data_IF_512107963739
#
_entry.id   IF_512107963739
#
_cell.length_a   1.000
_cell.length_b   1.000
_cell.length_c   1.000
_cell.angle_alpha   90.00
_cell.angle_beta   90.00
_cell.angle_gamma   90.00
#
_symmetry.space_group_name_H-M   'P 1'
#
loop_
_entity.id
_entity.type
_entity.pdbx_description
1 polymer ?
#
# COMPACT_ATOMS: atom_id res chain seq x y z
N UNK A 1 9.06 -34.98 -8.51
CA UNK A 1 9.25 -33.82 -9.31
C UNK A 1 8.59 -32.10 -9.07
N UNK A 2 10.41 -32.08 -8.57
CA UNK A 2 10.02 -30.62 -7.54
C UNK A 2 9.70 -29.60 -9.02
N UNK A 3 8.57 -28.71 -8.64
CA UNK A 3 8.03 -27.16 -9.18
C UNK A 3 8.85 -26.26 -8.50
N UNK A 4 10.06 -26.26 -9.34
CA UNK A 4 10.88 -24.78 -8.59
C UNK A 4 10.00 -23.85 -9.62
N UNK A 5 9.87 -23.31 -8.50
CA UNK A 5 9.17 -21.30 -9.40
C UNK A 5 9.90 -20.76 -9.44
N UNK A 6 10.48 -20.05 -10.74
CA UNK A 6 11.70 -19.10 -11.52
C UNK A 6 11.76 -18.18 -10.57
N UNK A 7 12.41 -18.11 -9.40
CA UNK A 7 13.09 -16.68 -9.00
C UNK A 7 13.59 -16.38 -9.90
N UNK A 8 13.23 -14.74 -10.58
CA UNK A 8 13.72 -13.76 -10.97
C UNK A 8 15.07 -13.09 -10.42
N UNK A 9 16.07 -13.17 -11.12
CA UNK A 9 17.55 -12.45 -10.42
C UNK A 9 16.98 -11.22 -9.95
N UNK A 10 17.11 -11.27 -7.52
CA UNK A 10 17.09 -9.93 -7.13
C UNK A 10 18.62 -9.56 -7.60
N UNK A 11 18.63 -8.55 -8.44
CA UNK A 11 20.10 -7.74 -8.44
C UNK A 11 20.33 -7.24 -6.95
N UNK A 12 19.88 -7.48 -5.43
CA UNK A 12 21.01 -7.20 -4.44
C UNK A 12 20.05 -6.38 -3.98
N UNK A 13 19.80 -5.46 -4.61
CA UNK A 13 19.64 -3.96 -4.26
C UNK A 13 17.97 -4.09 -3.83
N UNK A 14 17.68 -3.12 -2.49
CA UNK A 14 16.55 -2.96 -1.54
C UNK A 14 15.32 -2.16 -2.37
N UNK A 15 14.46 -2.37 -2.52
CA UNK A 15 13.14 -1.70 -3.24
C UNK A 15 13.27 -0.51 -2.29
N UNK A 16 13.12 -0.74 -0.97
CA UNK A 16 12.88 0.26 0.20
C UNK A 16 13.83 0.19 1.48
N UNK A 17 14.71 1.06 1.78
CA UNK A 17 15.72 0.94 2.73
C UNK A 17 15.58 1.91 3.74
N UNK A 18 15.61 1.54 4.98
CA UNK A 18 15.54 2.70 6.23
C UNK A 18 16.99 2.36 6.91
N UNK A 19 18.01 3.14 7.39
CA UNK A 19 18.94 3.51 8.06
C UNK A 19 18.82 4.55 9.16
N UNK A 20 18.96 3.89 10.06
CA UNK A 20 18.95 4.67 11.73
C UNK A 20 18.19 5.46 11.49
N UNK A 21 16.82 5.19 11.33
CA UNK A 21 15.51 6.29 11.45
C UNK A 21 15.42 6.57 12.71
N UNK A 22 14.98 7.66 12.62
CA UNK A 22 14.42 8.03 14.11
C UNK A 22 13.34 9.21 13.72
N UNK A 23 12.00 8.78 14.76
CA UNK A 23 11.33 9.61 14.63
C UNK A 23 10.65 10.16 16.20
N UNK A 24 10.26 11.38 16.79
CA UNK A 24 9.61 11.81 17.72
C UNK A 24 8.36 12.45 17.63
N UNK A 25 7.44 12.41 18.49
CA UNK A 25 6.54 13.47 18.98
C UNK A 25 6.59 13.70 20.16
N UNK A 26 6.91 15.56 20.25
CA UNK A 26 7.30 16.05 21.60
C UNK A 26 8.23 15.13 22.10
N UNK A 27 8.47 14.88 22.87
CA UNK A 27 8.99 14.15 23.92
C UNK A 27 9.13 12.80 23.77
N UNK A 28 8.32 12.34 23.13
CA UNK A 28 8.12 10.86 23.06
C UNK A 28 9.00 9.82 21.26
N UNK A 29 9.76 9.22 21.82
CA UNK A 29 10.72 8.99 20.92
C UNK A 29 9.81 7.40 20.70
N UNK A 30 9.62 7.58 18.91
CA UNK A 30 8.57 6.70 18.36
C UNK A 30 8.97 5.60 18.02
N UNK A 31 9.85 6.02 16.91
CA UNK A 31 11.15 4.98 15.93
C UNK A 31 12.52 5.90 16.69
N UNK A 32 13.12 4.23 17.00
CA UNK A 32 14.31 4.03 17.78
C UNK A 32 15.52 3.95 16.78
N UNK A 33 16.46 4.07 16.05
CA UNK A 33 17.30 3.84 15.32
C UNK A 33 16.74 2.33 13.91
N UNK A 34 15.41 2.86 13.64
CA UNK A 34 15.24 1.74 12.48
C UNK A 34 15.80 1.32 11.76
N UNK A 35 16.27 0.19 11.17
CA UNK A 35 17.19 -0.41 10.39
C UNK A 35 16.33 -1.33 9.60
N UNK A 36 15.79 -1.54 7.78
CA UNK A 36 15.24 -2.35 7.58
C UNK A 36 15.36 -2.51 5.93
N UNK A 37 15.33 -3.43 5.32
CA UNK A 37 16.07 -3.66 4.01
C UNK A 37 14.89 -4.75 3.42
N UNK A 38 14.11 -3.62 2.53
CA UNK A 38 12.99 -4.47 1.51
C UNK A 38 12.84 -4.97 0.20
N UNK A 39 13.24 -6.07 -0.56
CA UNK A 39 13.16 -6.39 -1.62
C UNK A 39 11.91 -6.26 -2.53
N UNK A 40 12.18 -6.50 -3.73
CA UNK A 40 11.24 -6.90 -4.54
C UNK A 40 10.92 -8.18 -4.49
N UNK A 41 9.34 -8.26 -4.50
CA UNK A 41 8.78 -9.50 -4.06
C UNK A 41 8.55 -10.38 -2.72
N UNK A 42 9.11 -9.15 -1.75
CA UNK A 42 9.06 -9.42 -0.56
C UNK A 42 7.83 -9.15 0.63
N UNK A 43 7.32 -9.89 1.15
CA UNK A 43 6.26 -9.23 1.80
C UNK A 43 7.08 -9.24 3.48
N UNK A 44 6.99 -7.87 4.37
CA UNK A 44 7.37 -7.65 5.41
C UNK A 44 6.34 -7.37 6.25
N UNK A 45 6.44 -8.08 7.62
CA UNK A 45 4.99 -7.79 8.70
C UNK A 45 6.07 -7.48 9.51
N UNK A 46 5.24 -6.37 10.01
CA UNK A 46 5.60 -5.30 11.36
C UNK A 46 4.98 -6.05 12.60
N UNK A 47 5.14 -6.65 13.36
CA UNK A 47 4.38 -6.83 14.62
C UNK A 47 5.05 -6.08 16.51
N UNK A 48 3.84 -5.62 16.86
CA UNK A 48 4.06 -4.59 18.32
C UNK A 48 2.38 -4.42 18.31
N UNK A 49 2.74 -3.80 19.92
CA UNK A 49 1.37 -3.47 20.67
C UNK A 49 0.64 -2.35 19.78
N UNK A 50 -0.57 -1.81 20.41
CA UNK A 50 -0.89 -0.49 19.77
C UNK A 50 0.03 0.76 20.69
N UNK A 51 0.41 1.77 19.14
CA UNK A 51 1.13 2.97 20.00
C UNK A 51 2.54 2.25 19.78
N UNK A 52 3.07 1.53 19.05
CA UNK A 52 4.38 1.09 19.21
C UNK A 52 4.89 1.68 17.98
N UNK A 53 4.61 2.74 16.81
CA UNK A 53 4.89 3.22 16.22
C UNK A 53 4.98 2.78 14.77
N UNK A 54 4.24 1.68 14.55
CA UNK A 54 3.84 0.67 13.50
C UNK A 54 3.35 1.81 11.84
N UNK A 55 2.25 2.02 12.38
CA UNK A 55 1.61 3.33 11.20
C UNK A 55 2.76 4.58 10.81
N UNK A 56 3.62 5.05 11.75
CA UNK A 56 4.43 6.20 12.08
C UNK A 56 5.34 5.37 11.17
N UNK A 57 5.59 4.49 10.78
CA UNK A 57 6.91 3.56 10.27
C UNK A 57 5.97 3.75 8.83
N UNK A 58 5.30 2.90 8.80
CA UNK A 58 4.95 3.29 7.25
C UNK A 58 4.14 4.49 6.56
N UNK A 59 4.28 5.43 7.45
CA UNK A 59 3.83 6.95 7.07
C UNK A 59 5.07 7.56 6.70
N UNK A 60 6.41 7.26 7.26
CA UNK A 60 7.37 7.37 6.61
C UNK A 60 7.99 7.41 5.63
N UNK A 61 7.50 6.00 5.05
CA UNK A 61 8.33 5.56 4.06
C UNK A 61 7.50 6.14 2.41
N UNK A 62 5.98 6.56 2.75
CA UNK A 62 5.56 7.42 1.30
C UNK A 62 5.81 9.20 2.08
N UNK A 63 6.20 9.38 2.81
CA UNK A 63 6.54 11.12 3.35
C UNK A 63 5.09 11.49 3.78
N UNK A 64 4.41 10.90 4.08
CA UNK A 64 3.04 11.32 4.94
C UNK A 64 3.40 11.86 6.27
N UNK A 65 4.51 11.35 7.11
CA UNK A 65 5.23 11.43 8.06
C UNK A 65 6.90 11.66 7.96
N UNK A 66 7.63 12.85 8.46
CA UNK A 66 9.36 13.27 7.90
C UNK A 66 9.54 12.66 9.39
N UNK A 67 10.95 12.15 9.47
CA UNK A 67 12.10 11.61 10.07
C UNK A 67 12.65 12.44 10.40
N UNK A 68 13.54 12.50 12.18
CA UNK A 68 14.07 13.67 12.52
C UNK A 68 15.37 13.05 12.36
N UNK A 69 15.66 11.76 12.26
CA UNK A 69 17.14 11.52 11.83
C UNK A 69 17.00 10.13 11.34
N UNK A 70 18.15 9.79 9.85
CA UNK A 70 18.18 8.91 9.43
C UNK A 70 18.23 9.19 8.37
N UNK A 71 18.44 7.86 7.51
CA UNK A 71 17.32 8.25 6.06
C UNK A 71 16.85 7.23 5.13
N UNK A 72 15.85 7.13 4.78
CA UNK A 72 15.25 6.07 4.01
C UNK A 72 15.53 6.39 2.10
N UNK A 73 15.56 4.94 1.59
CA UNK A 73 15.69 5.40 0.76
C UNK A 73 14.31 4.16 -0.44
N UNK A 74 14.58 4.89 -1.51
CA UNK A 74 13.64 4.27 -2.32
C UNK A 74 14.62 3.55 -3.89
N UNK A 75 15.07 2.48 -4.05
CA UNK A 75 15.51 2.22 -5.10
C UNK A 75 17.25 2.66 -5.37
N UNK A 76 17.78 2.71 -3.82
CA UNK A 76 19.02 3.38 -3.26
C UNK A 76 18.87 4.80 -3.08
N UNK A 77 17.69 5.63 -3.97
CA UNK A 77 18.11 6.92 -3.85
C UNK A 77 17.31 7.54 -2.59
N UNK A 78 17.85 8.73 -1.91
CA UNK A 78 16.88 9.43 -0.93
C UNK A 78 15.67 9.58 -1.27
N UNK A 79 14.51 9.54 -0.17
CA UNK A 79 13.40 10.42 -0.39
C UNK A 79 13.65 11.14 -1.12
N UNK A 80 12.75 12.29 -1.80
CA UNK A 80 12.41 13.47 -2.70
C UNK A 80 11.84 14.13 -1.37
N UNK A 81 12.00 15.50 -1.21
CA UNK A 81 11.84 16.75 -0.32
C UNK A 81 10.75 17.68 -1.25
N UNK A 82 11.33 17.78 -2.01
CA UNK A 82 10.25 18.94 -3.56
C UNK A 82 9.10 18.04 -3.75
N UNK A 83 7.94 18.43 -3.46
CA UNK A 83 6.30 18.20 -3.91
C UNK A 83 6.46 17.67 -4.95
N UNK A 84 6.89 18.26 -6.38
CA UNK A 84 6.35 17.39 -7.51
C UNK A 84 7.17 16.14 -7.25
N UNK A 85 8.23 15.48 -6.74
CA UNK A 85 8.66 14.23 -7.40
C UNK A 85 8.55 13.79 -5.96
N UNK A 86 7.71 14.23 -4.84
CA UNK A 86 7.00 13.36 -3.61
C UNK A 86 5.74 13.09 -4.23
N UNK A 87 4.74 13.93 -5.31
CA UNK A 87 3.47 13.42 -6.18
C UNK A 87 4.31 12.08 -6.33
N UNK A 88 5.48 12.05 -7.25
CA UNK A 88 5.78 10.89 -8.23
C UNK A 88 6.02 10.00 -7.54
N UNK A 89 6.95 9.89 -6.59
CA UNK A 89 6.84 8.64 -5.67
C UNK A 89 5.94 7.84 -5.18
N UNK A 90 4.43 8.97 -4.87
CA UNK A 90 3.66 8.38 -4.33
C UNK A 90 2.47 7.80 -5.14
N UNK A 91 2.92 8.21 -6.68
CA UNK A 91 2.31 6.85 -7.67
C UNK A 91 2.72 5.78 -7.10
N UNK A 92 3.75 5.45 -6.88
CA UNK A 92 5.34 4.43 -6.88
C UNK A 92 4.81 3.47 -5.40
N UNK A 93 4.62 3.99 -4.47
CA UNK A 93 4.22 3.78 -3.26
C UNK A 93 2.83 3.83 -2.80
N UNK A 94 1.86 2.58 -2.83
CA UNK A 94 0.24 2.53 -2.64
C UNK A 94 0.28 2.68 -1.26
N UNK A 95 -0.36 3.11 -0.35
CA UNK A 95 -0.96 2.84 1.07
C UNK A 95 -2.57 2.71 0.94
N UNK A 96 -2.85 1.71 1.46
CA UNK A 96 -4.24 1.35 2.23
C UNK A 96 -4.12 1.97 3.63
N UNK A 97 -5.04 2.66 4.18
CA UNK A 97 -5.32 3.00 5.53
C UNK A 97 -6.43 2.01 6.33
N UNK A 98 -5.85 2.44 7.93
CA UNK A 98 -6.66 1.70 8.81
C UNK A 98 -8.32 2.23 8.29
N UNK A 99 -8.33 3.96 8.00
CA UNK A 99 -10.02 3.97 7.88
C UNK A 99 -10.41 4.20 6.44
N UNK A 100 -9.38 3.17 5.62
CA UNK A 100 -10.00 3.09 4.01
C UNK A 100 -10.09 4.28 3.08
N UNK A 101 -10.37 5.83 3.82
CA UNK A 101 -10.41 6.81 2.98
C UNK A 101 -10.71 6.69 1.75
N UNK A 102 -11.86 6.03 1.20
CA UNK A 102 -12.63 6.51 0.71
C UNK A 102 -13.14 7.86 0.16
N UNK A 103 -13.19 7.96 -1.34
CA UNK A 103 -14.09 9.19 -1.66
C UNK A 103 -15.78 9.58 -1.62
N UNK A 104 -16.21 10.02 -0.27
CA UNK A 104 -17.66 9.04 0.25
C UNK A 104 -18.74 10.23 -1.25
N UNK A 105 -18.17 11.05 -2.07
CA UNK A 105 -18.94 11.35 -3.47
C UNK A 105 -19.11 11.01 -4.42
N UNK A 106 -17.89 9.91 -4.30
CA UNK A 106 -17.89 8.90 -6.09
C UNK A 106 -18.44 7.23 -5.18
N UNK A 107 -18.95 6.69 -6.49
CA UNK A 107 -19.11 4.87 -6.29
C UNK A 107 -17.80 4.33 -5.90
N UNK A 108 -17.73 3.39 -5.96
CA UNK A 108 -16.87 2.64 -5.75
C UNK A 108 -15.91 2.30 -6.80
N UNK A 109 -16.40 1.91 -8.21
CA UNK A 109 -15.68 2.18 -9.49
C UNK A 109 -15.04 3.27 -9.78
N UNK A 110 -15.90 4.60 -9.53
CA UNK A 110 -14.92 6.17 -9.59
C UNK A 110 -13.64 6.34 -8.62
N UNK A 111 -13.73 5.76 -7.23
CA UNK A 111 -12.96 6.12 -6.25
C UNK A 111 -11.70 4.69 -7.32
N UNK A 112 -11.90 3.74 -7.11
CA UNK A 112 -10.70 3.33 -8.00
C UNK A 112 -9.86 3.83 -9.53
N UNK A 113 -11.26 4.29 -10.73
CA UNK A 113 -10.91 5.21 -11.81
C UNK A 113 -10.14 6.14 -11.01
N UNK A 114 -10.19 6.90 -9.99
CA UNK A 114 -9.72 8.41 -9.94
C UNK A 114 -8.13 8.83 -9.95
N UNK A 115 -7.40 7.78 -9.27
CA UNK A 115 -5.77 7.50 -9.61
C UNK A 115 -5.48 7.75 -11.14
N UNK A 116 -5.66 6.62 -11.72
CA UNK A 116 -5.54 6.83 -12.94
C UNK A 116 -5.74 7.76 -14.10
N UNK A 117 -6.49 8.25 -14.14
CA UNK A 117 -7.87 8.92 -14.74
C UNK A 117 -7.08 10.47 -14.70
N UNK A 118 -6.84 10.92 -13.02
CA UNK A 118 -6.45 12.60 -12.93
C UNK A 118 -4.75 12.35 -12.86
N UNK A 119 -4.39 10.84 -12.31
CA UNK A 119 -2.97 11.51 -11.78
C UNK A 119 -1.83 10.61 -12.68
N UNK A 120 -2.49 9.56 -13.35
CA UNK A 120 -1.78 9.18 -14.71
C UNK A 120 -2.14 9.62 -16.14
N UNK A 121 -3.23 10.31 -16.34
CA UNK A 121 -4.03 10.71 -17.73
C UNK A 121 -4.21 9.45 -18.43
N UNK A 122 -5.05 8.45 -17.61
CA UNK A 122 -5.19 7.20 -18.30
C UNK A 122 -6.66 7.15 -19.26
N UNK A 123 -7.27 6.95 -20.15
CA UNK A 123 -8.29 7.26 -20.89
C UNK A 123 -9.21 6.86 -19.77
N UNK A 124 -10.55 7.43 -19.83
CA UNK A 124 -11.79 7.15 -19.04
C UNK A 124 -12.09 5.66 -19.16
N UNK A 125 -12.29 5.07 -20.89
CA UNK A 125 -12.51 3.77 -20.74
C UNK A 125 -11.69 2.53 -20.35
N UNK A 126 -10.09 3.24 -20.91
CA UNK A 126 -9.30 2.21 -20.61
C UNK A 126 -9.81 1.97 -18.73
N UNK A 127 -9.42 2.93 -18.54
CA UNK A 127 -9.16 3.17 -16.81
C UNK A 127 -10.57 2.42 -15.44
N UNK A 128 -11.77 2.26 -16.37
CA UNK A 128 -12.96 1.71 -16.00
C UNK A 128 -12.76 0.26 -16.04
N UNK A 129 -12.18 -0.31 -17.45
CA UNK A 129 -11.86 -1.47 -17.93
C UNK A 129 -10.80 -2.38 -16.84
N UNK A 130 -10.24 -1.39 -16.21
CA UNK A 130 -8.67 -1.66 -15.08
C UNK A 130 -9.73 -1.84 -14.22
N UNK A 131 -10.46 -0.92 -13.48
CA UNK A 131 -11.06 -0.63 -12.51
C UNK A 131 -12.07 -1.90 -12.04
N UNK A 132 -12.42 -1.83 -13.30
CA UNK A 132 -14.00 -3.43 -13.08
C UNK A 132 -13.12 -4.62 -13.04
N UNK A 133 -11.78 -4.87 -13.58
CA UNK A 133 -10.90 -6.01 -13.43
C UNK A 133 -10.46 -6.12 -11.98
N UNK A 134 -9.69 -5.08 -11.34
CA UNK A 134 -9.29 -5.13 -9.71
C UNK A 134 -10.68 -5.25 -8.93
N UNK A 135 -11.81 -4.59 -9.03
CA UNK A 135 -12.99 -4.55 -8.31
C UNK A 135 -13.50 -6.04 -8.44
N UNK A 136 -13.35 -6.82 -9.24
CA UNK A 136 -13.68 -8.35 -9.99
C UNK A 136 -12.41 -9.21 -8.77
N UNK A 137 -11.26 -8.36 -9.24
CA UNK A 137 -10.53 -9.32 -8.60
C UNK A 137 -10.56 -9.09 -6.78
N UNK A 138 -10.85 -8.39 -6.35
CA UNK A 138 -11.50 -8.14 -4.71
C UNK A 138 -12.72 -8.48 -4.15
N UNK A 139 -13.69 -9.03 -5.14
CA UNK A 139 -14.48 -9.67 -4.99
C UNK A 139 -15.94 -8.21 -4.86
N UNK A 140 -15.62 -7.36 -5.75
CA UNK A 140 -16.12 -5.76 -5.61
C UNK A 140 -17.16 -5.33 -7.04
N UNK A 141 -17.21 -6.45 -7.98
CA UNK A 141 -17.85 -6.08 -9.03
C UNK A 141 -19.34 -5.76 -9.30
N UNK A 142 -20.50 -6.61 -8.18
CA UNK A 142 -21.41 -6.48 -8.14
C UNK A 142 -21.81 -4.77 -7.49
N UNK A 143 -20.68 -4.20 -6.65
CA UNK A 143 -20.54 -3.40 -5.99
C UNK A 143 -20.34 -2.14 -6.59
N UNK A 144 -19.55 -2.33 -8.05
CA UNK A 144 -18.85 -1.17 -8.40
C UNK A 144 -19.51 0.55 -8.22
N UNK A 145 -21.36 0.32 -8.36
CA UNK A 145 -22.40 1.18 -8.65
C UNK A 145 -22.70 1.93 -7.38
N UNK A 146 -22.06 1.32 -5.62
CA UNK A 146 -22.21 1.78 -4.73
C UNK A 146 -21.37 2.78 -4.39
N UNK A 147 -21.82 3.90 -3.95
CA UNK A 147 -21.15 4.78 -2.66
C UNK A 147 -20.63 4.09 -1.24
N UNK A 148 -19.57 4.50 -0.47
CA UNK A 148 -18.78 3.83 0.25
C UNK A 148 -19.45 4.04 1.77
N UNK A 149 -20.84 4.69 1.96
CA UNK A 149 -21.58 4.49 2.81
C UNK A 149 -22.44 3.74 2.91
N UNK A 150 -22.93 2.89 1.71
CA UNK A 150 -23.73 1.76 1.36
C UNK A 150 -23.07 0.52 1.62
N UNK A 151 -21.41 0.84 1.95
CA UNK A 151 -20.37 -0.46 1.79
C UNK A 151 -19.82 -0.88 3.08
N UNK A 152 -20.37 -2.32 3.73
CA UNK A 152 -19.51 -2.55 4.87
C UNK A 152 -18.21 -2.27 5.00
N UNK A 153 -17.50 -2.28 6.14
CA UNK A 153 -16.06 -2.05 6.56
C UNK A 153 -15.22 -2.75 5.74
N UNK A 154 -15.38 -3.84 5.75
CA UNK A 154 -15.01 -4.69 4.81
C UNK A 154 -14.63 -5.19 3.03
N UNK A 155 -15.82 -3.92 2.50
CA UNK A 155 -16.10 -3.60 1.49
C UNK A 155 -15.36 -2.52 1.04
N UNK A 156 -15.51 -1.30 1.79
CA UNK A 156 -15.01 -0.05 1.73
C UNK A 156 -13.43 -0.50 1.65
N UNK A 157 -12.59 -1.90 2.20
CA UNK A 157 -11.53 -1.70 2.46
C UNK A 157 -10.86 -2.53 1.19
N UNK A 158 -11.92 -3.30 0.42
CA UNK A 158 -11.47 -4.44 -0.59
C UNK A 158 -11.48 -2.89 -1.81
N UNK A 159 -11.93 -2.29 -1.86
CA UNK A 159 -12.22 -0.92 -2.61
C UNK A 159 -10.84 -0.69 -2.41
N UNK A 160 -10.76 0.28 -1.30
CA UNK A 160 -9.35 1.08 -0.91
C UNK A 160 -7.89 0.27 -1.40
N UNK A 161 -8.06 -1.19 -1.05
CA UNK A 161 -6.95 -2.17 -1.75
C UNK A 161 -7.11 -1.76 -3.58
N UNK A 162 -8.16 -1.88 -4.20
CA UNK A 162 -8.28 -2.14 -5.57
C UNK A 162 -7.90 -0.61 -5.79
N UNK A 163 -8.36 0.53 -5.53
CA UNK A 163 -7.85 1.64 -5.79
C UNK A 163 -6.22 2.11 -5.90
N UNK A 164 -5.53 1.73 -4.60
CA UNK A 164 -4.51 1.27 -4.30
C UNK A 164 -3.32 0.74 -5.54
N UNK A 165 -4.03 -0.57 -5.53
CA UNK A 165 -3.54 -1.47 -7.17
C UNK A 165 -3.49 -0.69 -8.37
N UNK A 166 -5.15 -0.22 -8.40
CA UNK A 166 -5.14 0.57 -9.57
C UNK A 166 -4.03 1.71 -10.35
N UNK A 167 -2.94 2.58 -9.04
CA UNK A 167 -2.24 3.08 -9.52
C UNK A 167 -0.68 2.24 -10.17
N UNK A 168 -0.49 0.76 -10.28
CA UNK A 168 -0.17 -0.11 -10.40
C UNK A 168 1.65 0.42 -9.91
N UNK A 169 1.63 0.33 -8.05
CA UNK A 169 2.23 0.61 -7.16
C UNK A 169 3.28 -0.30 -7.22
N UNK A 170 4.93 -0.20 -7.09
CA UNK A 170 6.21 -0.93 -7.22
C UNK A 170 6.00 -1.34 -5.42
N UNK A 171 5.49 -1.02 -4.96
CA UNK A 171 5.64 -0.85 -2.86
C UNK A 171 3.92 -0.82 -2.80
N UNK A 172 3.44 -1.79 -1.82
CA UNK A 172 1.96 -1.66 -1.16
C UNK A 172 2.33 -1.40 0.25
N UNK A 173 2.01 -0.21 1.27
CA UNK A 173 2.50 -0.03 2.44
C UNK A 173 0.61 -0.46 2.77
N UNK A 174 0.51 -1.34 4.01
CA UNK A 174 -0.66 -1.65 4.55
C UNK A 174 -0.99 -1.15 6.42
N UNK A 175 -1.22 0.06 6.36
CA UNK A 175 -1.60 0.34 8.06
C UNK A 175 -2.75 -0.09 8.63
N UNK A 176 -2.65 -1.54 9.34
CA UNK A 176 -3.13 -2.00 10.15
C UNK A 176 -4.68 -3.07 9.51
N UNK A 177 -4.61 -3.12 8.16
CA UNK A 177 -5.57 -3.76 6.91
C UNK A 177 -6.50 -4.67 8.06
N UNK A 178 -6.44 -5.71 8.52
CA UNK A 178 -7.06 -6.88 9.04
C UNK A 178 -7.90 -6.30 10.67
N UNK A 179 -8.14 -5.35 10.74
CA UNK A 179 -8.98 -4.63 12.09
C UNK A 179 -10.42 -4.87 11.06
N UNK A 180 -10.69 -5.17 10.10
CA UNK A 180 -11.67 -5.42 9.58
C UNK A 180 -12.10 -6.41 8.62
N UNK A 181 -11.03 -7.12 7.87
CA UNK A 181 -10.57 -8.13 7.62
C UNK A 181 -10.61 -9.87 8.31
N UNK A 182 -11.71 -10.78 7.54
CA UNK A 182 -11.57 -11.76 7.74
C UNK A 182 -10.83 -12.56 7.37
N UNK A 183 -9.72 -13.54 8.14
CA UNK A 183 -8.55 -14.30 7.88
C UNK A 183 -8.44 -14.49 6.53
N UNK A 184 -9.71 -15.41 5.67
CA UNK A 184 -10.02 -16.09 4.37
C UNK A 184 -9.89 -14.67 3.54
N UNK A 185 -10.10 -13.51 3.73
CA UNK A 185 -10.17 -12.60 3.17
C UNK A 185 -8.93 -11.32 2.67
N UNK A 186 -7.77 -11.42 4.18
CA UNK A 186 -6.44 -11.92 4.07
C UNK A 186 -5.80 -12.11 3.07
N UNK A 187 -5.88 -13.84 2.47
CA UNK A 187 -5.92 -14.55 1.79
C UNK A 187 -5.76 -14.29 -0.05
N UNK A 188 -7.48 -13.81 0.15
CA UNK A 188 -8.03 -13.30 -1.68
C UNK A 188 -7.07 -12.33 -1.65
N UNK A 189 -7.01 -11.36 -1.14
CA UNK A 189 -6.42 -10.27 -1.41
C UNK A 189 -4.98 -10.00 -1.47
N UNK A 190 -3.81 -11.18 -0.76
CA UNK A 190 -3.06 -11.27 -1.09
C UNK A 190 -2.75 -12.30 -2.50
N UNK A 191 -3.80 -13.10 -2.93
CA UNK A 191 -3.49 -13.89 -4.22
C UNK A 191 -3.47 -12.71 -5.54
N UNK A 192 -4.69 -11.28 -5.27
CA UNK A 192 -5.19 -10.94 -6.34
C UNK A 192 -3.40 -9.66 -5.69
N UNK A 193 -2.51 -9.52 -5.15
CA UNK A 193 -1.58 -8.95 -4.93
C UNK A 193 -0.37 -9.71 -5.70
N UNK A 194 -0.46 -10.99 -5.52
CA UNK A 194 0.54 -11.52 -5.76
C UNK A 194 0.45 -12.49 -7.42
N UNK A 195 -0.86 -11.93 -7.85
CA UNK A 195 -0.80 -12.60 -9.30
C UNK A 195 0.06 -11.81 -10.03
N UNK A 196 -0.24 -11.77 -11.44
CA UNK A 196 1.21 -11.94 -12.84
C UNK A 196 2.08 -10.56 -12.36
N UNK A 197 1.95 -9.90 -11.43
CA UNK A 197 2.47 -8.41 -11.18
C UNK A 197 3.18 -8.80 -9.93
N UNK A 198 4.52 -8.98 -9.83
CA UNK A 198 5.22 -8.71 -8.40
C UNK A 198 5.31 -7.53 -7.49
N UNK A 199 4.22 -7.39 -6.71
CA UNK A 199 4.16 -6.41 -5.99
C UNK A 199 5.11 -6.45 -4.86
N UNK A 200 5.74 -5.86 -4.16
CA UNK A 200 6.72 -5.95 -2.87
C UNK A 200 5.60 -5.64 -2.08
N UNK A 201 5.40 -6.08 -0.74
CA UNK A 201 4.47 -5.88 0.03
C UNK A 201 5.03 -5.65 1.47
N UNK A 202 4.30 -4.20 2.44
CA UNK A 202 4.74 -3.89 4.08
C UNK A 202 3.39 -4.22 4.53
N UNK A 203 3.16 -5.30 5.30
CA UNK A 203 2.19 -5.31 5.77
C UNK A 203 2.31 -5.13 7.65
N UNK A 204 1.10 -4.81 8.23
CA UNK A 204 1.32 -4.44 9.28
C UNK A 204 -0.11 -5.62 10.30
N UNK A 205 0.40 -6.57 10.94
CA UNK A 205 -0.76 -7.32 11.53
C UNK A 205 -1.43 -6.84 12.45
N UNK A 206 -2.56 -7.08 12.56
CA UNK A 206 -3.51 -6.46 13.47
C UNK A 206 -3.13 -7.60 14.89
N UNK A 207 -3.38 -7.24 15.99
CA UNK A 207 -3.74 -8.35 17.22
C UNK A 207 -4.29 -9.26 17.34
N UNK A 208 -3.69 -10.42 17.48
CA UNK A 208 -4.82 -11.86 17.89
C UNK A 208 -4.96 -11.40 19.14
#
# INVERSE_FOLDING_TARGET
>A
MDNETPQTPNDGTPVVELRDVNKHFDDLHVLRDVNLSVHKGEVVVILGPSGSGKSTLCRTINRLETIDSGTILFHGEPLPTDPQQLSTLRTKVGMVFQSFNLFDGMTALENVMFGPTKVLGVAEEEARSQAMELLSGTGMAEQADKHPAELSGGQQQRVAIARSLAMQPEVMLFDEPTSALDPHMVHEVLDVMTGPVSYTHLTLPTKA
#
